data_IF_510026128716
#
_entry.id   IF_510026128716
#
_cell.length_a   1.000
_cell.length_b   1.000
_cell.length_c   1.000
_cell.angle_alpha   90.00
_cell.angle_beta   90.00
_cell.angle_gamma   90.00
#
_symmetry.space_group_name_H-M   'P 1'
#
loop_
_entity.id
_entity.type
_entity.pdbx_description
1 polymer ?
#
# COMPACT_ATOMS: atom_id res chain seq x y z
N UNK A 1 9.02 12.05 -17.00
CA UNK A 1 9.00 10.79 -15.71
C UNK A 1 7.82 10.22 -16.59
N UNK A 2 8.18 8.78 -16.88
CA UNK A 2 7.77 7.56 -17.62
C UNK A 2 6.67 6.79 -16.26
N UNK A 3 5.10 6.71 -16.63
CA UNK A 3 4.26 6.21 -15.91
C UNK A 3 4.96 4.85 -15.03
N UNK A 4 5.71 3.74 -16.08
CA UNK A 4 6.38 2.59 -15.61
C UNK A 4 7.49 3.39 -14.90
N UNK A 5 8.49 4.13 -14.98
CA UNK A 5 9.38 4.40 -13.54
C UNK A 5 8.56 4.57 -12.42
N UNK A 6 7.74 5.58 -12.27
CA UNK A 6 7.02 6.02 -11.23
C UNK A 6 6.24 5.00 -10.41
N UNK A 7 5.62 3.71 -11.12
CA UNK A 7 5.46 2.28 -10.54
C UNK A 7 6.41 1.63 -9.63
N UNK A 8 7.34 1.32 -10.84
CA UNK A 8 8.40 0.79 -10.39
C UNK A 8 9.26 1.48 -8.89
N UNK A 9 9.29 2.79 -9.02
CA UNK A 9 9.69 3.15 -7.69
C UNK A 9 8.68 3.29 -6.47
N UNK A 10 7.78 3.46 -6.75
CA UNK A 10 6.61 3.48 -5.66
C UNK A 10 6.35 2.11 -5.14
N UNK A 11 6.57 1.13 -6.26
CA UNK A 11 6.84 -0.58 -5.99
C UNK A 11 8.24 -0.97 -4.95
N UNK A 12 8.88 0.03 -5.31
CA UNK A 12 10.30 -0.58 -4.51
C UNK A 12 10.12 0.40 -3.42
N UNK A 13 9.69 1.72 -3.16
CA UNK A 13 9.48 1.88 -1.91
C UNK A 13 8.89 1.53 -0.77
N UNK A 14 7.64 0.81 -1.63
CA UNK A 14 6.66 -0.60 -0.37
C UNK A 14 7.44 -1.17 -0.42
N UNK A 15 8.24 -1.88 -1.19
CA UNK A 15 8.80 -3.58 -0.82
C UNK A 15 10.22 -3.45 0.16
N UNK A 16 10.55 -2.35 -0.22
CA UNK A 16 12.07 -2.17 0.80
C UNK A 16 11.53 -1.11 2.20
N UNK A 17 10.20 -0.93 2.16
CA UNK A 17 9.37 -0.39 3.81
C UNK A 17 10.01 -1.62 5.03
N UNK A 18 9.65 -1.11 5.90
CA UNK A 18 10.12 -1.88 7.30
C UNK A 18 8.54 -2.08 7.56
N UNK A 19 7.16 -1.21 6.99
CA UNK A 19 6.23 -1.48 7.07
C UNK A 19 5.65 -2.24 6.47
N UNK A 20 4.83 -3.13 6.38
CA UNK A 20 3.63 -4.07 5.37
C UNK A 20 2.73 -3.17 4.77
N UNK A 21 2.62 -1.84 5.72
CA UNK A 21 1.79 -1.03 5.34
C UNK A 21 1.99 0.49 4.74
N UNK A 22 1.73 1.36 3.88
CA UNK A 22 2.51 2.01 3.87
C UNK A 22 1.16 3.60 3.29
N UNK A 23 1.56 4.99 3.80
CA UNK A 23 0.65 5.49 3.44
C UNK A 23 0.94 6.37 2.09
N UNK A 24 0.36 7.05 1.20
CA UNK A 24 0.69 7.74 0.21
C UNK A 24 0.97 8.72 0.68
N UNK A 25 1.14 9.70 1.88
CA UNK A 25 2.23 10.51 2.21
C UNK A 25 3.62 10.27 2.55
N UNK A 26 3.88 8.64 2.98
CA UNK A 26 4.74 8.42 3.38
C UNK A 26 5.74 8.33 1.96
N UNK A 27 5.10 7.83 0.98
CA UNK A 27 5.24 7.50 -0.63
C UNK A 27 6.14 8.45 -1.16
N UNK A 28 5.42 9.52 -1.01
CA UNK A 28 5.35 10.75 -1.68
C UNK A 28 6.84 11.80 -1.31
N UNK A 29 7.02 11.02 0.19
CA UNK A 29 8.01 12.19 0.74
C UNK A 29 9.22 11.27 0.72
N UNK A 30 9.12 10.45 0.66
CA UNK A 30 10.35 9.00 0.32
C UNK A 30 10.62 9.32 -1.33
N UNK A 31 9.61 9.32 -2.24
CA UNK A 31 9.91 8.65 -3.64
C UNK A 31 10.37 10.66 -4.44
N UNK A 32 9.37 11.87 -3.71
CA UNK A 32 8.96 12.73 -3.79
C UNK A 32 8.36 12.76 -5.14
N UNK A 33 7.55 11.87 -5.31
CA UNK A 33 6.13 11.70 -6.73
C UNK A 33 5.37 12.45 -5.88
N UNK A 34 4.87 13.09 -6.67
CA UNK A 34 2.93 13.82 -6.20
C UNK A 34 1.66 13.09 -5.64
N UNK A 35 1.60 12.91 -4.60
CA UNK A 35 0.67 12.12 -3.85
C UNK A 35 -0.63 11.02 -4.54
N UNK A 36 -0.94 12.60 -5.50
CA UNK A 36 -2.32 12.53 -6.75
C UNK A 36 -1.66 11.33 -7.53
N UNK A 37 -0.69 11.59 -8.16
CA UNK A 37 0.16 10.36 -9.63
C UNK A 37 0.60 9.30 -8.11
N UNK A 38 0.31 9.25 -7.45
CA UNK A 38 1.12 7.69 -6.45
C UNK A 38 -0.41 7.51 -5.99
N UNK A 39 -1.35 8.13 -5.72
CA UNK A 39 -3.02 7.57 -5.65
C UNK A 39 -3.03 6.57 -7.23
N UNK A 40 -3.24 7.32 -8.01
CA UNK A 40 -3.47 7.17 -9.47
C UNK A 40 -2.90 5.89 -9.98
N UNK A 41 -1.56 6.00 -9.80
CA UNK A 41 -0.89 4.44 -9.83
C UNK A 41 -1.22 3.16 -9.33
N UNK A 42 -1.23 3.67 -7.64
CA UNK A 42 -1.86 2.16 -7.02
C UNK A 42 -3.10 1.61 -6.67
N UNK A 43 -4.33 2.80 -7.56
CA UNK A 43 -5.58 2.32 -7.49
C UNK A 43 -5.68 2.09 -9.50
N UNK A 44 -4.81 2.29 -10.12
CA UNK A 44 -5.16 1.40 -11.22
C UNK A 44 -4.02 0.29 -11.65
N UNK A 45 -2.84 0.27 -11.22
CA UNK A 45 -1.77 -0.86 -11.71
C UNK A 45 -2.10 -1.60 -11.01
N UNK A 46 -1.67 -2.95 -11.56
CA UNK A 46 -2.22 -3.93 -10.46
C UNK A 46 -0.79 -4.35 -9.90
N UNK A 47 -1.30 -5.37 -8.96
CA UNK A 47 -0.26 -5.56 -8.10
C UNK A 47 -0.37 -4.57 -6.97
N UNK A 48 -0.99 -3.98 -6.70
CA UNK A 48 -0.91 -3.00 -5.25
C UNK A 48 -2.40 -3.53 -4.60
N UNK A 49 -2.67 -3.13 -3.31
CA UNK A 49 -3.88 -3.82 -2.25
C UNK A 49 -3.99 -2.37 -1.92
N UNK A 50 -4.59 -1.72 -1.34
CA UNK A 50 -5.63 -1.07 -0.80
C UNK A 50 -6.17 -1.81 0.82
N UNK A 51 -5.55 -1.14 1.85
CA UNK A 51 -6.67 -1.28 3.34
C UNK A 51 -7.55 -0.96 2.95
N UNK A 52 -8.97 -1.70 3.66
CA UNK A 52 -10.24 -1.38 3.88
C UNK A 52 -10.26 -0.73 4.48
N UNK A 53 -9.49 -0.84 6.10
CA UNK A 53 -9.04 0.31 7.03
C UNK A 53 -8.34 1.47 6.89
N UNK A 54 -8.45 2.94 7.54
CA UNK A 54 -7.93 3.84 7.28
C UNK A 54 -6.94 3.97 8.60
N UNK A 55 -5.66 3.91 8.40
CA UNK A 55 -4.89 4.30 9.95
C UNK A 55 -5.80 4.95 10.94
N UNK A 56 -5.70 5.38 12.34
CA UNK A 56 -6.29 6.09 13.26
C UNK A 56 -6.34 7.37 12.75
N UNK A 57 -5.32 7.75 11.69
CA UNK A 57 -5.64 9.59 11.66
C UNK A 57 -6.27 9.78 10.17
N UNK A 58 -7.42 8.80 10.05
CA UNK A 58 -7.94 8.62 8.51
C UNK A 58 -7.28 8.61 7.14
N UNK A 59 -6.03 8.38 7.27
CA UNK A 59 -5.24 7.74 6.14
C UNK A 59 -5.44 6.50 5.81
N UNK A 60 -5.45 6.75 4.32
CA UNK A 60 -5.72 5.24 2.87
C UNK A 60 -4.44 4.50 3.60
N UNK A 61 -4.36 3.49 3.49
CA UNK A 61 -2.95 2.57 3.51
C UNK A 61 -3.05 1.35 2.14
N UNK A 62 -1.28 1.25 1.55
CA UNK A 62 -1.14 0.58 0.87
C UNK A 62 -0.08 -0.25 0.75
N UNK A 63 -0.18 -1.25 0.07
CA UNK A 63 0.54 -2.10 0.34
C UNK A 63 1.06 -3.48 -1.30
N UNK A 64 1.76 -3.94 -2.02
CA UNK A 64 2.20 -4.71 -2.90
C UNK A 64 1.48 -6.21 -2.22
N UNK A 65 0.90 -6.35 -3.66
CA UNK A 65 0.52 -8.23 -2.93
C UNK A 65 1.37 -9.01 -2.47
N UNK A 66 3.12 -8.68 -3.34
CA UNK A 66 3.77 -9.16 -3.20
C UNK A 66 4.39 -9.57 -1.80
N UNK A 67 4.94 -8.06 -1.14
CA UNK A 67 4.67 -7.97 0.37
C UNK A 67 3.96 -8.44 1.12
N UNK A 68 2.65 -8.50 0.97
CA UNK A 68 1.53 -8.58 1.83
C UNK A 68 1.65 -10.46 2.06
N UNK A 69 2.22 -11.37 0.59
CA UNK A 69 2.61 -12.45 0.63
C UNK A 69 3.47 -12.51 1.55
N UNK A 70 4.45 -12.11 1.38
CA UNK A 70 5.99 -12.20 2.26
C UNK A 70 5.86 -12.04 3.28
N UNK A 71 5.38 -10.70 4.00
CA UNK A 71 5.88 -9.88 5.30
C UNK A 71 4.34 -10.06 5.95
N UNK A 72 3.13 -10.43 5.92
CA UNK A 72 2.26 -10.78 6.60
C UNK A 72 2.21 -12.26 7.24
N UNK A 73 2.69 -11.69 8.24
CA UNK A 73 2.96 -13.06 9.54
C UNK A 73 1.61 -14.33 9.42
N UNK A 74 0.22 -13.86 9.17
CA UNK A 74 -1.12 -14.56 9.28
C UNK A 74 -1.98 -13.44 8.50
N UNK A 75 -1.92 -13.79 7.24
CA UNK A 75 -2.50 -13.30 5.95
C UNK A 75 -4.33 -13.43 6.10
N UNK A 76 -5.06 -13.89 6.60
CA UNK A 76 -5.99 -14.32 7.17
C UNK A 76 -6.23 -13.29 8.38
N UNK A 77 -5.75 -13.09 9.35
CA UNK A 77 -5.55 -12.30 10.75
C UNK A 77 -5.95 -10.60 10.50
N UNK A 78 -4.99 -10.39 9.44
CA UNK A 78 -4.83 -9.28 8.74
C UNK A 78 -5.99 -8.74 7.67
N UNK A 79 -6.21 -9.98 6.81
CA UNK A 79 -7.33 -9.35 6.33
C UNK A 79 -8.74 -9.11 6.83
N UNK A 80 -8.75 -10.20 8.11
CA UNK A 80 -10.02 -9.88 9.57
C UNK A 80 -10.16 -8.53 9.90
N UNK A 81 -8.97 -8.11 10.21
CA UNK A 81 -8.54 -7.03 11.06
C UNK A 81 -8.78 -5.58 10.17
N UNK A 82 -8.62 -6.05 8.77
CA UNK A 82 -8.77 -4.52 7.69
C UNK A 82 -10.20 -4.55 6.92
N UNK A 83 -11.03 -6.00 6.27
CA UNK A 83 -12.03 -6.22 6.07
C UNK A 83 -12.57 -7.19 7.43
N UNK A 84 -13.66 -6.53 8.11
CA UNK A 84 -14.32 -6.90 9.19
C UNK A 84 -14.78 -7.58 8.85
N UNK A 85 -14.37 -9.39 9.11
CA UNK A 85 -15.40 -10.29 9.23
C UNK A 85 -15.53 -11.28 10.40
N UNK A 86 -15.30 -10.81 11.54
CA UNK A 86 -15.74 -11.44 13.04
C UNK A 86 -16.61 -10.38 13.53
N UNK A 87 -18.02 -10.76 13.73
CA UNK A 87 -18.37 -11.79 13.33
C UNK A 87 -19.95 -11.02 13.73
N UNK A 88 -20.57 -11.65 12.77
CA UNK A 88 -22.25 -11.88 12.87
C UNK A 88 -22.62 -12.76 11.72
#
# INVERSE_FOLDING_TARGET
>A
MDERDAKEKIRTAIRESKYVWRTVKGISDETGIAPETIVNVLETADGFLRAYRPNPKGQTLYTTTEKYRRDAPWTQKLLDALTNKVGV
#
